data_IF_603752734084
#
_entry.id   IF_603752734084
#
_cell.length_a   1.000
_cell.length_b   1.000
_cell.length_c   1.000
_cell.angle_alpha   90.00
_cell.angle_beta   90.00
_cell.angle_gamma   90.00
#
_symmetry.space_group_name_H-M   'P 1'
#
loop_
_entity.id
_entity.type
_entity.pdbx_description
1 polymer ?
#
# COMPACT_ATOMS: atom_id res chain seq x y z
N UNK A 1 5.31 18.29 9.92
CA UNK A 1 4.63 16.65 8.95
C UNK A 1 3.77 16.33 10.43
N UNK A 2 2.21 16.42 9.53
CA UNK A 2 1.18 15.86 9.95
C UNK A 2 1.35 13.98 9.66
N UNK A 3 0.82 13.69 11.12
CA UNK A 3 1.06 12.01 11.77
C UNK A 3 0.36 10.94 10.60
N UNK A 4 0.94 10.27 10.09
CA UNK A 4 0.30 9.19 8.99
C UNK A 4 -1.09 8.90 9.49
N UNK A 5 -1.09 8.58 11.42
CA UNK A 5 -2.27 8.36 12.04
C UNK A 5 -4.08 9.02 11.80
N UNK A 6 -3.87 10.37 11.28
CA UNK A 6 -5.09 10.75 11.08
C UNK A 6 -5.39 10.93 9.70
N UNK A 7 -4.33 10.23 8.55
CA UNK A 7 -5.54 10.44 7.46
C UNK A 7 -6.59 9.11 7.20
N UNK A 8 -7.50 9.34 6.35
CA UNK A 8 -8.12 8.17 6.37
C UNK A 8 -7.73 6.89 5.39
N UNK A 9 -7.68 6.02 6.10
CA UNK A 9 -7.05 4.14 5.58
C UNK A 9 -7.73 4.40 4.26
N UNK A 10 -8.64 4.94 4.06
CA UNK A 10 -9.28 4.64 2.14
C UNK A 10 -10.07 5.92 2.18
N UNK A 11 -9.74 6.64 0.85
CA UNK A 11 -10.75 7.77 0.45
C UNK A 11 -11.50 7.15 -0.79
N UNK A 12 -12.95 6.71 -0.28
CA UNK A 12 -14.14 5.98 -0.99
C UNK A 12 -13.93 6.94 -2.66
N UNK A 13 -14.40 8.25 -2.04
CA UNK A 13 -14.88 9.14 -2.99
C UNK A 13 -13.64 9.83 -4.50
N UNK A 14 -12.36 9.84 -3.75
CA UNK A 14 -11.04 9.30 -4.87
C UNK A 14 -11.30 8.49 -5.93
N UNK A 15 -11.44 7.28 -5.27
CA UNK A 15 -11.38 5.74 -5.70
C UNK A 15 -12.56 5.98 -6.60
N UNK A 16 -13.76 6.24 -6.42
CA UNK A 16 -14.51 6.01 -7.12
C UNK A 16 -14.71 7.33 -8.45
N UNK A 17 -13.90 9.00 -7.81
CA UNK A 17 -13.99 9.70 -9.17
C UNK A 17 -12.53 8.98 -10.23
N UNK A 18 -11.65 8.18 -9.05
CA UNK A 18 -10.39 7.78 -10.13
C UNK A 18 -10.67 6.32 -11.30
N UNK A 19 -11.67 6.11 -11.32
CA UNK A 19 -12.11 4.70 -12.08
C UNK A 19 -13.96 5.08 -12.48
N UNK A 20 -14.25 5.75 -12.54
CA UNK A 20 -15.51 6.67 -13.37
C UNK A 20 -16.70 6.28 -12.21
N UNK A 21 -16.58 5.94 -11.21
CA UNK A 21 -18.04 5.85 -10.73
C UNK A 21 -18.60 4.24 -10.53
N UNK A 22 -18.18 3.81 -11.33
CA UNK A 22 -18.93 2.30 -11.51
C UNK A 22 -18.55 1.47 -10.60
N UNK A 23 -19.08 0.50 -10.06
CA UNK A 23 -18.99 -0.40 -8.72
C UNK A 23 -18.48 -1.18 -9.31
N UNK A 24 -18.65 -1.79 -10.80
CA UNK A 24 -17.63 -3.43 -11.14
C UNK A 24 -16.61 -3.12 -11.42
N UNK A 25 -16.34 -1.79 -12.44
CA UNK A 25 -15.17 -1.23 -12.20
C UNK A 25 -14.30 -1.18 -10.73
N UNK A 26 -14.64 -0.66 -9.65
CA UNK A 26 -14.35 -0.41 -8.22
C UNK A 26 -14.08 -1.57 -7.57
N UNK A 27 -14.66 -2.45 -7.70
CA UNK A 27 -14.32 -4.45 -7.74
C UNK A 27 -13.16 -4.41 -8.41
N UNK A 28 -13.03 -4.48 -9.66
CA UNK A 28 -12.00 -5.09 -10.24
C UNK A 28 -10.34 -4.30 -9.88
N UNK A 29 -10.55 -3.05 -9.81
CA UNK A 29 -9.45 -2.24 -9.66
C UNK A 29 -8.71 -2.24 -7.97
N UNK A 30 -10.03 -2.14 -7.47
CA UNK A 30 -9.39 -2.69 -5.55
C UNK A 30 -8.45 -4.33 -5.69
N UNK A 31 -9.21 -5.23 -6.70
CA UNK A 31 -8.71 -6.45 -6.31
C UNK A 31 -7.32 -6.38 -7.08
N UNK A 32 -7.08 -5.41 -8.33
CA UNK A 32 -6.07 -5.45 -8.94
C UNK A 32 -5.00 -4.82 -7.71
N UNK A 33 -5.47 -3.82 -7.17
CA UNK A 33 -4.33 -2.89 -6.36
C UNK A 33 -4.13 -4.23 -5.27
N UNK A 34 -5.22 -4.81 -4.49
CA UNK A 34 -4.84 -5.55 -3.32
C UNK A 34 -3.83 -6.53 -3.73
N UNK A 35 -3.80 -6.92 -5.07
CA UNK A 35 -3.00 -7.75 -5.42
C UNK A 35 -1.72 -7.85 -5.81
N UNK A 36 -1.44 -6.45 -6.49
CA UNK A 36 -0.37 -5.71 -6.18
C UNK A 36 0.45 -5.46 -5.22
N UNK A 37 -0.22 -4.67 -4.36
CA UNK A 37 0.25 -4.17 -3.00
C UNK A 37 0.80 -5.35 -2.43
N UNK A 38 0.18 -6.40 -2.21
CA UNK A 38 0.64 -7.78 -1.51
C UNK A 38 2.10 -8.23 -2.63
N UNK A 39 2.15 -8.02 -3.25
CA UNK A 39 3.40 -8.56 -4.13
C UNK A 39 4.44 -7.08 -4.02
N UNK A 40 4.20 -6.65 -3.76
CA UNK A 40 5.40 -4.97 -3.37
C UNK A 40 5.77 -5.45 -1.78
N UNK A 41 4.51 -5.55 -0.51
CA UNK A 41 5.49 -5.82 0.06
C UNK A 41 6.19 -7.11 0.28
N UNK A 42 5.76 -7.92 -0.27
CA UNK A 42 6.45 -9.76 -0.83
C UNK A 42 8.25 -8.90 -1.17
N UNK A 43 7.94 -7.83 -1.94
CA UNK A 43 9.62 -7.49 -2.68
C UNK A 43 10.21 -6.44 -1.38
N UNK A 44 9.84 -5.55 -0.64
CA UNK A 44 9.92 -4.88 0.46
C UNK A 44 10.78 -6.10 1.61
N UNK A 45 9.56 -7.10 1.94
CA UNK A 45 10.11 -7.88 3.05
C UNK A 45 11.56 -8.42 2.28
N UNK A 46 12.22 -9.33 1.13
CA UNK A 46 13.21 -9.55 0.59
C UNK A 46 14.14 -8.57 0.42
N UNK A 47 13.95 -7.35 -0.09
CA UNK A 47 15.18 -6.69 0.35
C UNK A 47 15.69 -6.08 1.84
N UNK A 48 15.17 -6.39 2.75
CA UNK A 48 15.34 -6.38 3.80
C UNK A 48 16.73 -7.37 3.86
N UNK A 49 17.92 -7.16 4.20
CA UNK A 49 18.80 -7.98 4.46
C UNK A 49 19.82 -8.79 3.19
N UNK A 50 19.29 -8.44 1.85
CA UNK A 50 19.80 -8.60 0.85
C UNK A 50 20.78 -7.75 0.35
N UNK A 51 22.30 -8.13 0.06
CA UNK A 51 22.98 -7.29 -0.95
C UNK A 51 22.38 -5.78 -1.93
N UNK A 52 20.98 -6.63 -2.59
CA UNK A 52 20.34 -5.99 -3.30
C UNK A 52 19.61 -4.34 -2.65
N UNK A 53 19.23 -4.78 -1.54
CA UNK A 53 18.70 -3.76 -0.47
C UNK A 53 19.79 -2.63 -0.32
N UNK A 54 21.11 -2.80 -0.66
CA UNK A 54 22.07 -1.36 -0.91
C UNK A 54 21.57 -0.95 -2.53
N UNK A 55 21.00 -1.74 -3.29
CA UNK A 55 21.33 -0.69 -4.62
C UNK A 55 19.61 -0.71 -5.13
N UNK A 56 19.06 0.23 -4.20
CA UNK A 56 18.19 0.96 -4.60
C UNK A 56 16.34 0.25 -4.68
N UNK A 57 17.10 -1.25 -4.27
CA UNK A 57 15.57 -2.42 -4.27
C UNK A 57 14.24 -1.61 -3.39
N UNK A 58 15.04 -1.39 -2.29
CA UNK A 58 13.76 -1.02 -0.93
C UNK A 58 13.07 0.30 -1.72
N UNK A 59 14.21 1.55 -2.35
CA UNK A 59 13.43 2.58 -2.53
C UNK A 59 12.21 2.45 -3.46
N UNK A 60 13.11 1.72 -4.71
CA UNK A 60 11.83 1.45 -6.03
C UNK A 60 10.82 0.61 -5.80
N UNK A 61 10.87 -0.83 -5.14
CA UNK A 61 9.29 -0.92 -4.70
C UNK A 61 8.55 -0.29 -3.71
N UNK A 62 9.06 0.52 -2.35
CA UNK A 62 8.23 1.61 -2.06
C UNK A 62 7.59 2.26 -2.73
N UNK A 63 8.49 3.40 -3.64
CA UNK A 63 8.08 3.99 -4.51
C UNK A 63 6.88 3.90 -5.55
N UNK A 64 6.93 2.34 -5.78
CA UNK A 64 6.04 1.84 -7.00
C UNK A 64 4.57 1.70 -5.67
N UNK A 65 4.64 1.36 -4.78
CA UNK A 65 3.76 1.16 -3.62
C UNK A 65 3.07 2.39 -3.06
N UNK A 66 3.62 3.45 -3.09
CA UNK A 66 3.48 4.84 -2.97
C UNK A 66 2.46 4.81 -4.02
N UNK A 67 2.84 5.18 -5.39
CA UNK A 67 2.17 5.49 -6.52
C UNK A 67 0.93 5.06 -6.87
N UNK A 68 0.72 3.59 -6.47
CA UNK A 68 -0.29 2.88 -6.30
C UNK A 68 -1.10 2.85 -5.32
N UNK A 69 -1.15 3.36 -3.99
CA UNK A 69 -1.86 3.77 -3.29
C UNK A 69 -2.54 5.07 -3.01
N UNK A 70 -1.28 6.18 -3.61
CA UNK A 70 -1.89 6.97 -3.68
C UNK A 70 -2.84 7.17 -5.08
N UNK A 71 -3.06 6.22 -5.94
CA UNK A 71 -3.78 6.42 -7.68
C UNK A 71 -4.95 5.91 -6.83
N UNK A 72 -5.36 4.99 -5.41
CA UNK A 72 -6.78 4.68 -5.35
C UNK A 72 -7.04 5.05 -3.84
N UNK A 73 -6.34 6.09 -3.95
CA UNK A 73 -7.20 7.10 -2.24
C UNK A 73 -6.84 6.05 -0.89
N UNK A 74 -5.83 5.31 -1.00
CA UNK A 74 -4.95 4.70 0.12
C UNK A 74 -3.80 5.94 0.76
N UNK A 75 -4.26 6.59 1.23
CA UNK A 75 -3.38 7.84 1.85
C UNK A 75 -2.77 7.42 2.09
N UNK A 76 -2.69 6.86 3.44
CA UNK A 76 -2.32 6.53 5.08
C UNK A 76 -1.09 5.46 4.42
N UNK A 77 -1.13 4.48 3.52
CA UNK A 77 -0.50 3.49 3.22
C UNK A 77 0.40 4.46 1.96
N UNK A 78 0.06 5.34 1.10
CA UNK A 78 0.88 6.22 0.16
C UNK A 78 1.51 6.81 1.52
N UNK A 79 1.44 7.48 2.57
CA UNK A 79 2.53 8.42 3.63
C UNK A 79 3.69 7.27 4.40
N UNK A 80 3.30 6.11 4.63
CA UNK A 80 3.81 5.19 5.16
C UNK A 80 5.20 3.94 3.93
N UNK A 81 4.70 4.68 3.12
CA UNK A 81 5.91 3.98 2.51
C UNK A 81 6.35 5.55 1.84
N UNK A 82 6.45 6.56 1.87
CA UNK A 82 6.64 7.72 1.40
C UNK A 82 8.10 7.78 2.97
N UNK A 83 7.36 7.45 3.95
CA UNK A 83 8.40 7.71 5.14
C UNK A 83 9.06 6.45 5.14
N UNK A 84 8.91 5.49 4.70
CA UNK A 84 9.95 3.96 4.23
C UNK A 84 11.30 4.24 3.51
N UNK A 85 10.80 5.11 2.13
CA UNK A 85 11.37 5.23 1.05
C UNK A 85 13.00 5.30 1.64
N UNK A 86 13.28 6.25 1.84
CA UNK A 86 14.57 7.15 2.38
C UNK A 86 15.61 5.93 3.44
N UNK A 87 15.05 5.34 4.15
CA UNK A 87 15.30 4.59 5.23
C UNK A 87 16.46 3.56 5.33
N UNK A 88 17.52 3.73 6.06
CA UNK A 88 18.71 3.14 5.78
C UNK A 88 18.89 1.17 5.80
N UNK A 89 19.70 0.71 4.90
CA UNK A 89 19.61 -0.92 5.50
C UNK A 89 20.22 -1.07 6.60
N UNK A 90 20.89 -1.12 7.41
CA UNK A 90 21.21 -0.88 8.60
C UNK A 90 20.36 -0.48 9.98
N UNK A 91 20.24 -1.42 10.76
CA UNK A 91 19.20 -2.04 11.83
C UNK A 91 18.04 -2.31 11.52
N UNK A 92 16.82 -2.03 12.38
CA UNK A 92 15.74 -2.70 12.36
C UNK A 92 14.54 -1.57 11.62
N UNK A 93 15.01 -0.26 11.26
CA UNK A 93 13.80 0.83 10.55
C UNK A 93 13.20 0.24 9.29
N UNK A 94 13.97 -0.15 8.33
CA UNK A 94 13.20 -0.66 7.41
C UNK A 94 12.02 -2.29 7.96
N UNK A 95 12.28 -2.68 9.04
CA UNK A 95 11.70 -4.01 9.19
C UNK A 95 10.67 -3.35 10.23
N UNK A 96 10.78 -2.34 11.20
CA UNK A 96 10.10 -2.02 11.63
C UNK A 96 8.56 -1.21 10.78
N UNK A 97 8.86 -0.03 9.61
CA UNK A 97 8.62 0.43 8.64
C UNK A 97 7.35 -0.89 7.95
N UNK A 98 8.17 -1.98 6.97
CA UNK A 98 7.57 -3.09 6.66
C UNK A 98 6.12 -3.67 7.78
N UNK A 99 6.22 -3.68 8.77
CA UNK A 99 5.38 -3.83 10.11
C UNK A 99 4.32 -3.20 9.44
N UNK A 100 4.41 -1.53 9.75
CA UNK A 100 3.41 -0.68 9.80
C UNK A 100 3.14 -0.79 8.38
N UNK A 101 3.45 -1.24 7.28
CA UNK A 101 3.01 -0.77 6.19
C UNK A 101 1.77 -2.37 5.85
N UNK A 102 2.57 -3.33 6.69
CA UNK A 102 1.79 -4.80 6.33
C UNK A 102 0.45 -4.28 6.98
N UNK A 103 0.40 -3.72 8.32
CA UNK A 103 -0.84 -3.58 9.02
C UNK A 103 -1.83 -2.82 8.45
N UNK A 104 -1.35 -1.60 8.05
CA UNK A 104 -2.32 -0.63 7.05
C UNK A 104 -2.79 -1.78 5.69
N UNK A 105 -2.08 -2.19 5.01
CA UNK A 105 -2.62 -2.73 3.93
C UNK A 105 -3.60 -4.29 4.24
N UNK A 106 -3.56 -4.86 5.41
CA UNK A 106 -4.08 -5.64 5.92
C UNK A 106 -5.98 -5.02 6.34
N UNK A 107 -5.73 -3.50 6.96
CA UNK A 107 -6.75 -2.65 7.10
C UNK A 107 -7.33 -2.47 6.16
N UNK A 108 -6.91 -2.01 4.96
CA UNK A 108 -7.16 -1.89 3.33
C UNK A 108 -7.94 -3.10 3.06
N UNK A 109 -7.21 -4.00 3.33
CA UNK A 109 -7.64 -5.73 2.28
C UNK A 109 -9.44 -5.80 3.21
N UNK A 110 -9.31 -5.42 4.46
CA UNK A 110 -10.52 -5.42 5.06
C UNK A 110 -11.81 -4.61 4.75
N UNK A 111 -11.40 -3.24 4.70
CA UNK A 111 -12.41 -1.67 4.45
C UNK A 111 -12.72 -2.21 2.58
N UNK A 112 -11.87 -3.05 1.75
CA UNK A 112 -11.94 -2.94 0.41
C UNK A 112 -12.59 -4.29 -0.39
N UNK A 113 -12.75 -5.22 0.74
CA UNK A 113 -13.85 -6.59 1.17
C UNK A 113 -15.37 -5.87 1.28
N UNK A 114 -15.46 -5.03 1.82
CA UNK A 114 -16.74 -4.25 2.46
C UNK A 114 -17.44 -4.06 1.34
N UNK A 115 -16.54 -3.34 0.35
CA UNK A 115 -16.91 -2.31 -1.19
C UNK A 115 -17.54 -3.26 -2.01
N UNK A 116 -16.25 -4.81 -2.24
CA UNK A 116 -16.54 -5.92 -2.91
C UNK A 116 -18.00 -6.24 -2.63
N UNK A 117 -19.01 -6.88 -3.73
CA UNK A 117 -20.23 -7.73 -3.38
C UNK A 117 -19.76 -9.15 -2.97
N UNK A 118 -20.12 -9.21 -1.68
CA UNK A 118 -20.08 -11.09 -0.85
C UNK A 118 -20.89 -11.73 -2.14
N UNK A 119 -19.93 -12.37 -3.44
CA UNK A 119 -20.50 -13.30 -3.87
C UNK A 119 -20.83 -14.60 -2.92
N UNK A 120 -22.27 -13.76 -2.42
CA UNK A 120 -23.70 -15.57 -1.95
C UNK A 120 -23.07 -16.32 -3.37
N UNK A 121 -22.44 -17.48 -3.05
CA UNK A 121 -22.94 -18.89 -4.14
C UNK A 121 -23.92 -19.08 -3.70
#
# INVERSE_FOLDING_TARGET
MGEPESLPSFDLDHFAKAVGGDRRLMTHFAAIFVANATRYVTQMHGAIGSEKGRGGAWYGVAHKLKGSASAVGAHRLAALCATAEPLPPAGDARAQALSAIKDELDRLKHVMTDLMPQTRK
#
